data_IF_267241573908
#
_entry.id   IF_267241573908
#
_cell.length_a   1.000
_cell.length_b   1.000
_cell.length_c   1.000
_cell.angle_alpha   90.00
_cell.angle_beta   90.00
_cell.angle_gamma   90.00
#
_symmetry.space_group_name_H-M   'P 1'
#
loop_
_entity.id
_entity.type
_entity.pdbx_description
1 polymer ?
#
# COMPACT_ATOMS: atom_id res chain seq x y z
N UNK A 1 -13.48 -25.50 -7.53
CA UNK A 1 -13.03 -25.77 -5.67
C UNK A 1 -14.80 -25.10 -5.06
N UNK A 2 -15.16 -25.92 -4.17
CA UNK A 2 -16.27 -26.22 -3.21
C UNK A 2 -16.25 -25.17 -2.22
N UNK A 3 -17.19 -24.26 -2.40
CA UNK A 3 -17.26 -23.10 -1.54
C UNK A 3 -17.21 -23.33 0.13
N UNK A 4 -16.92 -22.86 0.99
CA UNK A 4 -17.05 -23.29 2.00
C UNK A 4 -18.08 -22.51 2.80
N UNK A 5 -18.53 -23.22 3.88
CA UNK A 5 -19.62 -22.81 4.72
C UNK A 5 -19.70 -21.35 5.41
N UNK A 6 -20.17 -20.31 5.29
CA UNK A 6 -20.21 -19.19 5.94
C UNK A 6 -18.86 -18.21 5.42
N UNK A 7 -18.47 -18.75 4.32
CA UNK A 7 -17.43 -17.58 3.83
C UNK A 7 -18.40 -16.95 2.72
N UNK A 8 -18.47 -15.67 2.76
CA UNK A 8 -18.71 -14.94 1.17
C UNK A 8 -17.81 -14.67 -0.15
N UNK A 9 -18.31 -15.17 -1.22
CA UNK A 9 -17.16 -15.62 -2.04
C UNK A 9 -17.68 -14.40 -3.28
N UNK A 10 -16.97 -13.37 -3.13
CA UNK A 10 -17.39 -12.28 -4.31
C UNK A 10 -16.54 -12.55 -5.41
N UNK A 11 -17.07 -12.75 -6.64
CA UNK A 11 -16.51 -13.30 -8.06
C UNK A 11 -16.69 -12.07 -9.09
N UNK A 12 -15.98 -11.17 -9.36
CA UNK A 12 -15.85 -10.24 -10.08
C UNK A 12 -15.10 -10.74 -11.12
N UNK A 13 -16.10 -10.46 -12.20
CA UNK A 13 -15.44 -10.28 -13.77
C UNK A 13 -13.82 -9.69 -13.95
N UNK A 14 -12.47 -9.89 -13.55
CA UNK A 14 -11.73 -9.36 -13.82
C UNK A 14 -11.56 -8.25 -15.34
N UNK A 15 -12.51 -8.77 -16.27
CA UNK A 15 -12.48 -8.06 -17.12
C UNK A 15 -13.11 -6.61 -17.37
N UNK A 16 -14.20 -6.52 -16.32
CA UNK A 16 -14.94 -5.34 -16.28
C UNK A 16 -14.36 -4.38 -15.12
N UNK A 17 -13.27 -4.64 -14.79
CA UNK A 17 -12.80 -3.75 -13.59
C UNK A 17 -11.75 -2.34 -14.22
N UNK A 18 -12.64 -1.53 -14.66
CA UNK A 18 -11.61 -0.34 -14.84
C UNK A 18 -11.35 0.41 -13.51
N UNK A 19 -9.98 0.92 -13.03
CA UNK A 19 -9.82 1.56 -12.32
C UNK A 19 -10.82 2.90 -12.46
N UNK A 20 -11.96 3.01 -11.26
CA UNK A 20 -12.58 3.93 -11.27
C UNK A 20 -12.08 5.31 -11.48
N UNK A 21 -12.57 5.92 -12.15
CA UNK A 21 -12.27 7.49 -12.69
C UNK A 21 -12.48 8.48 -11.02
N UNK A 22 -13.03 7.65 -10.17
CA UNK A 22 -13.04 8.27 -8.57
C UNK A 22 -11.65 8.08 -7.68
N UNK A 23 -11.26 6.69 -8.03
CA UNK A 23 -9.89 6.60 -7.55
C UNK A 23 -8.78 7.21 -7.95
N UNK A 24 -8.71 7.60 -9.43
CA UNK A 24 -7.84 8.37 -9.65
C UNK A 24 -8.08 9.78 -9.11
N UNK A 25 -9.02 10.34 -9.14
CA UNK A 25 -9.43 11.62 -8.25
C UNK A 25 -9.07 11.33 -6.97
N UNK A 26 -9.43 10.60 -6.21
CA UNK A 26 -9.70 10.39 -4.71
C UNK A 26 -7.98 10.68 -4.58
N UNK A 27 -6.82 10.09 -5.42
CA UNK A 27 -5.52 10.18 -5.26
C UNK A 27 -4.77 11.35 -5.74
N UNK A 28 -5.92 11.82 -6.83
CA UNK A 28 -5.40 12.94 -7.11
C UNK A 28 -6.32 14.39 -6.50
N UNK A 29 -6.96 14.41 -6.05
CA UNK A 29 -7.81 16.12 -5.01
C UNK A 29 -7.77 15.48 -3.71
N UNK A 30 -7.29 14.24 -2.84
CA UNK A 30 -7.36 14.05 -1.58
C UNK A 30 -6.02 14.49 -0.93
N UNK A 31 -4.62 14.29 -1.66
CA UNK A 31 -3.78 14.81 -1.19
C UNK A 31 -2.65 15.76 -1.62
N UNK A 32 -3.16 16.35 -2.13
CA UNK A 32 -3.04 17.63 -2.72
C UNK A 32 -2.84 18.88 -2.26
N UNK A 33 -3.53 19.32 -1.29
CA UNK A 33 -3.87 20.65 -0.66
C UNK A 33 -3.33 20.45 0.99
N UNK A 34 -3.03 19.65 1.47
CA UNK A 34 -2.88 20.11 3.21
C UNK A 34 -2.32 19.17 3.67
N UNK A 35 -1.04 18.49 3.11
CA UNK A 35 -0.06 18.04 3.66
C UNK A 35 0.87 18.76 4.15
N UNK A 36 1.59 18.47 5.46
CA UNK A 36 3.01 19.73 5.84
C UNK A 36 3.61 19.96 4.63
N UNK A 37 4.05 21.29 4.41
CA UNK A 37 4.83 21.70 3.14
C UNK A 37 6.04 21.13 3.33
N UNK A 38 6.64 19.93 4.15
CA UNK A 38 8.05 19.21 4.08
C UNK A 38 7.64 18.31 3.10
N UNK A 39 6.47 18.02 3.04
CA UNK A 39 6.33 17.08 1.79
C UNK A 39 5.90 17.01 0.36
N UNK A 40 5.50 18.86 0.09
CA UNK A 40 5.20 19.19 -1.12
C UNK A 40 6.06 18.68 -2.16
N UNK A 41 7.39 18.58 -2.36
CA UNK A 41 8.39 17.87 -3.14
C UNK A 41 7.50 16.95 -4.10
N UNK A 42 7.43 15.85 -2.48
CA UNK A 42 7.39 14.49 -2.91
C UNK A 42 5.78 14.35 -3.31
N UNK A 43 5.34 15.06 -2.87
CA UNK A 43 3.82 15.23 -3.33
C UNK A 43 3.75 15.83 -5.03
N UNK A 44 4.20 16.98 -5.76
CA UNK A 44 4.32 17.57 -6.56
C UNK A 44 4.98 16.28 -7.43
N UNK A 45 5.66 15.93 -7.46
CA UNK A 45 6.59 14.61 -7.90
C UNK A 45 5.62 13.38 -8.28
N UNK A 46 5.10 12.21 -7.17
CA UNK A 46 4.01 11.74 -7.14
C UNK A 46 2.93 12.03 -8.39
N UNK A 47 2.67 13.26 -7.86
CA UNK A 47 1.37 14.09 -9.16
C UNK A 47 1.49 13.48 -10.77
N UNK A 48 2.87 14.11 -10.98
CA UNK A 48 3.28 14.36 -12.38
C UNK A 48 3.53 12.35 -12.72
N UNK A 49 3.84 11.66 -11.49
CA UNK A 49 4.02 10.06 -12.03
C UNK A 49 3.38 9.56 -11.83
N UNK A 50 1.70 9.98 -11.57
CA UNK A 50 0.51 8.97 -10.78
C UNK A 50 -0.19 8.46 -12.23
N UNK A 51 -0.46 8.96 -13.46
CA UNK A 51 -0.62 8.45 -14.46
C UNK A 51 -0.46 6.93 -14.89
N UNK A 52 0.68 6.85 -14.44
CA UNK A 52 1.51 5.86 -15.23
C UNK A 52 0.78 4.39 -14.64
N UNK A 53 0.48 4.61 -13.31
CA UNK A 53 -0.57 3.54 -12.82
C UNK A 53 -1.61 2.84 -12.84
N UNK A 54 -2.31 3.86 -14.12
CA UNK A 54 -3.87 4.19 -14.60
C UNK A 54 -3.78 3.66 -15.89
N UNK A 55 -2.36 3.37 -16.56
CA UNK A 55 -2.39 3.13 -17.83
C UNK A 55 -3.04 1.75 -17.88
N UNK A 56 -3.75 1.01 -18.96
CA UNK A 56 -4.47 0.14 -19.28
C UNK A 56 -3.65 -1.33 -19.06
N UNK A 57 -2.35 -1.16 -19.82
CA UNK A 57 -1.19 -1.90 -18.97
C UNK A 57 -0.97 -2.71 -18.08
N UNK A 58 -1.00 -1.44 -16.98
CA UNK A 58 -0.85 -1.42 -15.38
C UNK A 58 -2.08 -2.39 -14.81
N UNK A 59 -1.17 -3.56 -13.85
CA UNK A 59 -1.99 -4.28 -13.80
C UNK A 59 -3.04 -4.13 -12.42
N UNK A 60 -3.93 -4.04 -12.41
CA UNK A 60 -5.21 -4.03 -11.20
C UNK A 60 -5.91 -5.23 -10.18
N UNK A 61 -5.60 -5.17 -9.39
CA UNK A 61 -5.52 -6.42 -8.63
C UNK A 61 -6.78 -5.86 -7.04
N UNK A 62 -6.64 -7.11 -6.33
CA UNK A 62 -7.54 -7.07 -5.66
C UNK A 62 -6.41 -6.64 -4.22
N UNK A 63 -6.21 -5.52 -3.72
CA UNK A 63 -5.93 -4.93 -2.70
C UNK A 63 -6.42 -5.57 -1.54
N UNK A 64 -5.63 -5.75 -0.44
CA UNK A 64 -6.43 -5.67 1.37
C UNK A 64 -6.83 -5.40 2.11
N UNK A 65 -6.24 -3.47 1.92
CA UNK A 65 -6.60 -2.39 2.39
C UNK A 65 -6.60 -2.20 3.85
N UNK A 66 -6.25 -3.19 4.48
CA UNK A 66 -5.77 -3.07 6.04
C UNK A 66 -4.44 -4.48 6.17
N UNK A 67 -3.42 -4.38 5.21
CA UNK A 67 -2.47 -5.56 5.56
C UNK A 67 -1.65 -5.13 6.47
N UNK A 68 -1.54 -5.92 7.27
CA UNK A 68 -1.01 -5.92 8.65
C UNK A 68 0.05 -7.63 9.06
N UNK A 69 0.52 -7.60 10.18
CA UNK A 69 0.97 -9.02 10.84
C UNK A 69 0.05 -9.50 11.35
N UNK A 70 -1.14 -8.96 12.12
CA UNK A 70 -2.38 -9.68 12.61
C UNK A 70 -3.43 -10.11 11.99
N UNK A 71 -3.46 -9.68 10.21
CA UNK A 71 -4.12 -10.66 9.38
C UNK A 71 -3.52 -11.87 8.71
N UNK A 72 -2.39 -12.03 8.98
CA UNK A 72 -1.51 -13.09 8.59
C UNK A 72 -1.53 -14.04 9.79
N UNK A 73 -2.04 -15.53 9.02
CA UNK A 73 -2.13 -16.94 9.77
C UNK A 73 -1.39 -17.54 9.23
N UNK A 74 -0.03 -18.09 9.84
CA UNK A 74 1.35 -18.67 9.84
C UNK A 74 1.21 -20.18 10.63
N UNK A 75 1.61 -21.08 10.14
CA UNK A 75 1.61 -22.67 10.09
C UNK A 75 3.24 -22.86 11.40
N UNK A 76 2.77 -22.73 12.62
CA UNK A 76 3.90 -22.41 13.72
C UNK A 76 4.57 -23.89 13.91
N UNK A 77 4.49 -24.86 12.97
CA UNK A 77 5.51 -25.90 12.65
C UNK A 77 6.23 -25.66 11.72
N UNK A 78 5.92 -25.48 10.87
CA UNK A 78 6.31 -25.03 8.63
C UNK A 78 6.61 -23.47 8.82
N UNK A 79 6.08 -22.91 9.10
CA UNK A 79 6.12 -21.05 9.49
C UNK A 79 5.78 -20.70 7.47
N UNK A 80 4.72 -21.30 6.88
CA UNK A 80 3.84 -20.93 5.92
C UNK A 80 2.91 -20.42 6.09
N UNK A 81 2.03 -19.24 5.14
CA UNK A 81 0.89 -18.60 5.10
C UNK A 81 0.42 -19.63 4.51
N UNK A 82 -0.72 -19.46 6.02
CA UNK A 82 -2.08 -20.46 5.44
C UNK A 82 -3.32 -19.85 5.46
N UNK A 83 -3.23 -18.49 5.47
CA UNK A 83 -4.68 -17.15 5.78
C UNK A 83 -4.08 -16.02 5.93
N UNK A 84 -4.60 -15.62 5.34
CA UNK A 84 -4.95 -13.91 4.95
C UNK A 84 -6.64 -13.63 5.26
N UNK A 85 -6.57 -12.90 6.88
CA UNK A 85 -8.05 -12.77 6.96
C UNK A 85 -8.61 -10.95 7.26
N UNK A 86 -9.66 -10.79 7.33
CA UNK A 86 -10.04 -8.98 7.13
C UNK A 86 -10.11 -8.30 5.83
N UNK A 87 -10.79 -8.66 5.20
CA UNK A 87 -10.92 -8.22 3.55
C UNK A 87 -12.08 -7.26 3.35
N UNK A 88 -12.49 -6.62 5.19
CA UNK A 88 -13.20 -5.78 4.67
C UNK A 88 -13.53 -4.52 4.05
N UNK A 89 -11.88 -3.89 4.00
CA UNK A 89 -11.40 -2.55 2.87
C UNK A 89 -10.85 -3.27 2.01
N UNK A 90 -10.80 -4.20 1.50
CA UNK A 90 -10.10 -4.56 0.02
C UNK A 90 -11.04 -4.19 -1.21
N UNK A 91 -10.26 -3.65 -2.05
CA UNK A 91 -10.74 -2.77 -3.16
C UNK A 91 -9.63 -3.07 -4.22
N UNK A 92 -10.04 -3.38 -5.35
CA UNK A 92 -9.99 -3.08 -6.85
C UNK A 92 -8.80 -2.25 -7.13
N UNK A 93 -7.49 -1.97 -6.64
CA UNK A 93 -6.77 -0.72 -7.77
C UNK A 93 -5.37 -0.88 -8.09
N UNK A 94 -4.56 -0.24 -8.31
CA UNK A 94 -3.22 -0.57 -9.15
C UNK A 94 -2.29 -1.37 -8.02
N UNK A 95 -1.81 -2.35 -8.35
CA UNK A 95 -0.67 -3.15 -7.91
C UNK A 95 0.11 -2.34 -7.39
N UNK A 96 0.73 -2.44 -5.90
CA UNK A 96 1.54 -2.03 -5.00
C UNK A 96 1.01 -0.81 -3.86
N UNK A 97 -0.21 -0.68 -4.17
CA UNK A 97 -1.03 0.27 -3.21
C UNK A 97 -1.09 -0.19 -1.46
N UNK A 98 -1.13 -1.49 -1.49
CA UNK A 98 -0.85 -2.03 -0.53
C UNK A 98 0.55 -2.34 0.32
N UNK A 99 1.37 -1.95 -0.82
CA UNK A 99 3.06 -2.18 -0.20
C UNK A 99 3.64 -1.45 1.21
N UNK A 100 2.55 -0.46 1.28
CA UNK A 100 3.00 0.22 3.26
C UNK A 100 2.63 -1.01 3.87
N UNK A 101 1.60 -2.42 3.97
CA UNK A 101 1.62 -3.20 5.09
C UNK A 101 2.80 -3.77 4.73
N UNK A 102 3.93 -4.51 3.93
CA UNK A 102 5.46 -4.98 4.02
C UNK A 102 6.09 -3.55 4.48
N UNK A 103 5.76 -2.52 4.59
CA UNK A 103 6.94 -1.60 4.85
C UNK A 103 6.79 -1.77 6.77
N UNK A 104 5.50 -2.16 6.45
CA UNK A 104 5.27 -1.62 8.64
C UNK A 104 6.24 -2.93 9.09
N UNK A 105 5.77 -4.23 8.42
CA UNK A 105 6.43 -5.59 8.85
C UNK A 105 7.89 -5.49 8.96
N UNK A 106 8.44 -4.33 8.89
CA UNK A 106 9.64 -4.37 8.96
C UNK A 106 10.44 -4.01 10.20
N UNK A 107 10.19 -2.86 10.39
CA UNK A 107 9.73 -2.27 12.10
C UNK A 107 8.85 -1.95 12.98
N UNK A 108 8.86 -1.01 13.44
CA UNK A 108 7.68 -0.73 14.79
C UNK A 108 7.76 0.82 14.37
N UNK A 109 6.93 1.48 15.16
CA UNK A 109 6.66 3.32 15.15
C UNK A 109 6.44 3.38 16.61
N UNK A 110 7.10 3.79 17.35
CA UNK A 110 7.26 4.35 18.97
C UNK A 110 7.51 5.49 19.33
N UNK A 111 7.91 6.09 20.58
CA UNK A 111 7.66 7.67 20.59
C UNK A 111 8.77 8.47 19.94
N UNK A 112 9.77 7.55 19.72
CA UNK A 112 11.13 8.31 19.42
C UNK A 112 10.93 8.75 17.70
N UNK A 113 10.74 7.07 17.15
CA UNK A 113 10.57 7.04 15.39
C UNK A 113 10.51 6.02 15.00
N UNK A 114 10.30 5.55 13.59
CA UNK A 114 9.85 4.44 13.11
C UNK A 114 11.74 3.34 13.20
N UNK A 115 11.57 2.56 14.08
CA UNK A 115 12.63 1.77 14.08
C UNK A 115 12.76 0.04 13.15
N UNK A 116 13.41 0.05 12.66
CA UNK A 116 13.99 -1.15 11.78
C UNK A 116 13.85 -1.96 12.99
N UNK A 117 13.73 -3.54 12.43
CA UNK A 117 13.99 -4.67 13.03
C UNK A 117 15.76 -4.77 12.82
N UNK A 118 16.44 -5.55 13.54
CA UNK A 118 18.00 -5.75 13.13
C UNK A 118 17.99 -6.38 11.46
N UNK A 119 17.26 -7.47 11.43
CA UNK A 119 17.07 -7.96 10.07
C UNK A 119 16.05 -7.73 9.16
N UNK A 120 15.66 -6.36 9.49
CA UNK A 120 14.75 -5.72 8.31
C UNK A 120 15.63 -5.80 6.39
N UNK A 121 16.55 -4.99 6.79
CA UNK A 121 17.19 -5.37 5.24
C UNK A 121 17.08 -6.65 4.09
N UNK A 122 17.63 -7.49 5.26
CA UNK A 122 18.11 -9.22 4.54
C UNK A 122 16.20 -9.51 4.09
N UNK A 123 15.14 -9.53 5.03
CA UNK A 123 14.06 -9.85 4.83
C UNK A 123 13.34 -8.72 3.84
N UNK A 124 13.54 -7.44 3.51
CA UNK A 124 13.01 -6.52 2.66
C UNK A 124 13.92 -7.24 1.44
N UNK A 125 15.11 -7.43 0.82
CA UNK A 125 15.97 -8.22 -0.34
C UNK A 125 15.56 -9.27 -0.50
N UNK A 126 15.23 -10.35 0.57
CA UNK A 126 14.14 -11.91 0.72
C UNK A 126 12.89 -11.61 -0.16
N UNK A 127 12.16 -10.29 0.45
CA UNK A 127 10.83 -10.61 -0.54
C UNK A 127 10.94 -9.74 -1.72
N UNK A 128 11.59 -9.06 -1.90
CA UNK A 128 12.01 -8.56 -3.34
C UNK A 128 12.57 -9.54 -4.72
N UNK A 129 13.39 -10.12 -4.16
CA UNK A 129 14.25 -11.85 -4.68
C UNK A 129 12.96 -12.57 -4.97
N UNK A 130 12.65 -13.32 -4.22
CA UNK A 130 11.22 -14.23 -3.76
C UNK A 130 10.04 -13.31 -4.98
N UNK A 131 9.32 -12.18 -4.66
CA UNK A 131 8.65 -11.74 -5.74
C UNK A 131 9.21 -11.90 -6.99
N UNK A 132 10.40 -10.96 -7.49
CA UNK A 132 11.45 -11.08 -8.66
C UNK A 132 10.95 -12.42 -9.49
N UNK A 133 11.72 -13.51 -8.80
CA UNK A 133 11.51 -14.82 -9.14
C UNK A 133 10.03 -15.15 -9.19
N UNK A 134 9.14 -15.04 -8.99
CA UNK A 134 7.88 -15.49 -9.02
C UNK A 134 7.20 -15.24 -10.14
N UNK A 135 7.08 -13.37 -10.78
CA UNK A 135 6.69 -13.20 -11.63
C UNK A 135 8.06 -12.71 -12.46
N UNK A 136 8.89 -13.05 -13.02
CA UNK A 136 9.65 -13.06 -13.26
C UNK A 136 9.98 -11.56 -13.87
N UNK A 137 10.47 -11.32 -15.47
CA UNK A 137 11.26 -10.04 -15.76
C UNK A 137 10.44 -8.92 -15.84
N UNK A 138 10.42 -8.08 -15.08
CA UNK A 138 9.87 -6.86 -14.44
C UNK A 138 10.91 -5.84 -15.67
N UNK A 139 10.10 -4.59 -16.29
CA UNK A 139 10.75 -3.84 -16.80
C UNK A 139 10.91 -2.97 -16.10
N UNK A 140 12.16 -1.92 -16.41
CA UNK A 140 12.10 -0.34 -15.71
C UNK A 140 11.35 0.15 -15.61
N UNK A 141 10.40 0.17 -16.40
CA UNK A 141 8.84 0.99 -16.35
C UNK A 141 8.30 0.59 -15.64
N UNK A 142 7.80 -0.54 -15.50
CA UNK A 142 6.65 -1.26 -14.37
C UNK A 142 7.88 -1.71 -12.78
N UNK A 143 8.64 -1.31 -13.11
CA UNK A 143 9.74 -1.04 -11.25
C UNK A 143 9.24 0.30 -10.95
N UNK A 144 9.20 1.59 -11.93
CA UNK A 144 8.71 3.02 -11.56
C UNK A 144 7.63 2.87 -11.40
N UNK A 145 6.73 2.45 -12.11
CA UNK A 145 4.98 2.28 -11.78
C UNK A 145 5.10 1.41 -10.69
N UNK A 146 4.96 0.40 -10.04
CA UNK A 146 5.37 0.03 -9.06
C UNK A 146 5.75 1.29 -7.66
N UNK A 147 6.79 1.62 -7.39
CA UNK A 147 7.35 2.82 -6.83
C UNK A 147 6.53 3.91 -6.37
N UNK A 148 5.66 4.32 -8.02
CA UNK A 148 4.59 4.97 -8.06
C UNK A 148 3.39 4.69 -7.19
N UNK A 149 3.03 3.13 -7.16
CA UNK A 149 1.79 3.07 -6.86
C UNK A 149 1.96 2.56 -5.19
N UNK A 150 3.36 2.29 -4.67
CA UNK A 150 3.37 2.01 -3.43
C UNK A 150 3.74 3.51 -2.91
N UNK A 151 4.51 4.75 -2.98
CA UNK A 151 4.27 5.97 -2.71
C UNK A 151 2.66 6.34 -2.63
N UNK A 152 1.58 6.50 -3.97
CA UNK A 152 0.56 6.83 -3.69
C UNK A 152 -0.16 5.85 -2.82
N UNK A 153 0.01 4.49 -2.51
CA UNK A 153 -0.92 3.57 -0.98
C UNK A 153 -0.33 4.16 0.30
N UNK A 154 1.04 4.58 -0.07
CA UNK A 154 1.31 5.41 1.25
C UNK A 154 0.93 6.55 2.01
N UNK A 155 1.00 7.28 1.10
CA UNK A 155 -0.05 8.91 0.82
C UNK A 155 -1.67 8.39 1.00
N UNK A 156 -1.98 7.49 0.82
CA UNK A 156 -3.43 7.15 1.32
C UNK A 156 -3.70 6.35 2.23
N UNK A 157 -3.06 5.62 2.86
CA UNK A 157 -2.97 5.12 4.13
C UNK A 157 -2.41 6.24 4.99
N UNK A 158 -1.76 6.92 4.86
CA UNK A 158 -0.99 7.87 6.11
C UNK A 158 -1.42 9.17 5.92
N UNK A 159 -1.77 9.64 4.83
CA UNK A 159 -2.56 11.33 4.72
C UNK A 159 -3.58 11.03 4.90
N UNK A 160 -4.24 10.56 5.83
CA UNK A 160 -5.62 10.83 6.07
C UNK A 160 -5.99 10.07 7.67
N UNK A 161 -6.81 10.01 7.93
CA UNK A 161 -7.18 9.76 9.55
C UNK A 161 -8.45 10.41 9.83
N UNK A 162 -9.07 9.65 10.54
CA UNK A 162 -10.69 9.80 10.80
C UNK A 162 -10.57 10.16 12.09
N UNK A 163 -11.79 11.58 11.91
CA UNK A 163 -12.13 12.90 13.09
C UNK A 163 -13.29 11.94 13.41
N UNK A 164 -13.83 11.26 14.66
CA UNK A 164 -14.78 10.95 15.59
C UNK A 164 -15.12 9.74 15.12
N UNK A 165 -14.20 8.98 14.16
CA UNK A 165 -14.89 7.64 13.56
C UNK A 165 -15.82 7.96 12.58
N UNK A 166 -15.87 9.35 12.13
CA UNK A 166 -17.70 10.07 11.15
C UNK A 166 -16.98 10.04 9.57
N UNK A 167 -15.89 10.89 9.83
CA UNK A 167 -15.38 11.45 8.74
C UNK A 167 -13.87 10.98 8.89
N UNK A 168 -13.40 11.51 7.22
CA UNK A 168 -11.69 11.08 7.03
C UNK A 168 -11.32 12.50 6.80
N UNK A 169 -10.33 13.10 7.77
CA UNK A 169 -9.61 14.51 7.41
C UNK A 169 -7.84 13.99 7.47
N UNK A 170 -7.22 15.00 6.62
CA UNK A 170 -6.41 15.48 5.96
C UNK A 170 -5.09 14.97 7.47
N UNK A 171 -4.07 14.38 7.53
CA UNK A 171 -3.36 14.43 8.54
C UNK A 171 -2.57 15.74 8.99
N UNK A 172 -2.74 16.33 10.29
CA UNK A 172 -2.02 17.40 10.22
C UNK A 172 -0.47 17.24 11.27
N UNK A 173 0.71 17.74 11.56
CA UNK A 173 1.70 17.46 12.48
C UNK A 173 1.46 16.93 13.90
N UNK A 174 -0.09 16.58 14.21
CA UNK A 174 -0.23 16.53 15.31
C UNK A 174 -0.93 14.85 15.66
N UNK A 175 -1.21 14.70 14.49
CA UNK A 175 -1.08 13.38 14.15
C UNK A 175 -0.56 11.99 13.74
N UNK A 176 -0.44 11.49 14.60
CA UNK A 176 0.68 10.06 15.07
C UNK A 176 0.90 9.77 13.29
N UNK A 177 0.11 9.13 12.67
CA UNK A 177 0.19 8.95 11.36
C UNK A 177 1.25 9.41 10.51
N UNK A 178 1.24 11.01 10.24
CA UNK A 178 2.03 11.35 9.78
C UNK A 178 3.41 11.07 9.93
N UNK A 179 3.87 10.30 11.05
CA UNK A 179 4.98 9.75 10.77
C UNK A 179 5.95 8.91 10.21
N UNK A 180 4.43 8.18 9.82
CA UNK A 180 4.95 6.74 8.69
C UNK A 180 5.10 7.82 7.42
N UNK A 181 4.67 8.63 7.38
CA UNK A 181 4.82 9.29 5.75
C UNK A 181 6.42 10.31 5.62
N UNK A 182 6.62 10.49 7.05
CA UNK A 182 8.28 10.63 7.24
C UNK A 182 8.91 9.71 6.91
N UNK A 183 8.82 8.31 7.16
CA UNK A 183 9.75 7.43 7.83
C UNK A 183 9.96 6.67 6.48
N UNK A 184 8.74 6.81 5.57
CA UNK A 184 8.52 5.78 4.25
C UNK A 184 8.91 6.53 3.09
N UNK A 185 8.22 7.66 2.80
CA UNK A 185 8.23 8.72 1.43
C UNK A 185 9.92 8.95 1.01
N UNK A 186 10.63 9.51 1.97
CA UNK A 186 11.96 9.63 1.22
C UNK A 186 12.91 8.89 0.78
N UNK A 187 12.68 7.19 1.11
CA UNK A 187 13.62 5.81 1.18
C UNK A 187 12.92 5.52 -0.25
N UNK A 188 11.72 6.06 -1.36
CA UNK A 188 11.60 5.48 -2.41
C UNK A 188 11.65 6.61 -3.55
N UNK A 189 12.33 7.64 -2.97
CA UNK A 189 12.73 8.34 -4.02
C UNK A 189 13.80 8.51 -4.71
N UNK A 190 14.71 7.10 -5.34
CA UNK A 190 15.65 6.81 -5.64
C UNK A 190 14.99 6.10 -6.83
#
# INVERSE_FOLDING_TARGET
MDKVPGITYIEAPLKELHCTSWQEKTVSDSAMYQLPSRFTRIISKLREELPIIFTSTYPLVLNHGDMCEMNIIVDPVIGGITGVIDWAEAKVSPFGMSLWGFQNMLGVMNSTGWHYYENSSRLEALFWDVFHRSVGMISNDDKRAMKTAERAGLVLRYGFTWEDGAFEKIVTKQDSSIRYLDAFLHRLED
#
